data_IF_228447359268
#
_entry.id   IF_228447359268
#
_cell.length_a   1.000
_cell.length_b   1.000
_cell.length_c   1.000
_cell.angle_alpha   90.00
_cell.angle_beta   90.00
_cell.angle_gamma   90.00
#
_symmetry.space_group_name_H-M   'P 1'
#
loop_
_entity.id
_entity.type
_entity.pdbx_description
1 polymer ?
#
# COMPACT_ATOMS: atom_id res chain seq x y z
N UNK A 1 11.79 -2.50 13.92
CA UNK A 1 11.96 -1.11 12.20
C UNK A 1 11.61 -0.05 13.01
N UNK A 2 12.55 0.73 12.75
CA UNK A 2 12.47 2.02 12.95
C UNK A 2 11.77 2.78 12.09
N UNK A 3 10.55 3.71 11.71
CA UNK A 3 9.55 4.13 11.19
C UNK A 3 10.30 4.81 9.92
N UNK A 4 11.62 5.32 10.39
CA UNK A 4 12.23 6.08 9.08
C UNK A 4 12.44 4.92 7.75
N UNK A 5 12.75 3.68 8.47
CA UNK A 5 12.74 2.71 6.77
C UNK A 5 11.63 2.53 6.28
N UNK A 6 10.39 2.84 6.72
CA UNK A 6 9.24 2.74 6.03
C UNK A 6 8.38 3.41 5.11
N UNK A 7 9.53 4.29 4.81
CA UNK A 7 9.21 5.64 3.81
C UNK A 7 7.75 6.11 3.87
N UNK A 8 7.50 6.92 2.76
CA UNK A 8 6.00 7.00 2.48
C UNK A 8 4.61 6.35 2.57
N UNK A 9 4.83 5.23 2.10
CA UNK A 9 4.18 4.17 2.18
C UNK A 9 5.27 2.54 2.04
N UNK A 10 4.51 1.49 3.00
CA UNK A 10 4.42 0.47 3.24
C UNK A 10 3.57 -0.46 3.08
N UNK A 11 3.54 -1.55 2.28
CA UNK A 11 2.03 -2.26 2.38
C UNK A 11 2.91 -3.70 2.40
N UNK A 12 2.36 -4.77 3.27
CA UNK A 12 2.81 -6.37 3.44
C UNK A 12 1.56 -7.03 4.10
N UNK A 13 1.81 -8.22 2.80
CA UNK A 13 0.84 -9.46 2.86
C UNK A 13 0.71 -9.95 4.13
N UNK A 14 -0.25 -10.23 4.78
CA UNK A 14 -0.13 -10.88 6.05
C UNK A 14 -1.20 -11.72 5.56
N UNK A 15 -1.87 -11.89 4.83
CA UNK A 15 -2.71 -13.20 4.76
C UNK A 15 -2.41 -13.86 3.26
N UNK A 16 -3.14 -14.78 2.80
CA UNK A 16 -2.80 -15.63 1.89
C UNK A 16 -2.37 -14.78 0.12
N UNK A 17 -3.03 -14.02 -0.16
CA UNK A 17 -3.00 -13.27 -1.34
C UNK A 17 -3.46 -11.70 -0.97
N UNK A 18 -3.27 -10.69 -1.57
CA UNK A 18 -3.90 -9.69 -2.21
C UNK A 18 -3.41 -9.02 -3.36
N UNK A 19 -4.50 -8.45 -4.46
CA UNK A 19 -4.19 -7.81 -5.36
C UNK A 19 -4.23 -6.40 -4.72
N UNK A 20 -2.53 -5.67 -5.17
CA UNK A 20 -2.23 -4.35 -4.72
C UNK A 20 -2.07 -3.72 -6.01
N UNK A 21 -2.55 -2.51 -6.46
CA UNK A 21 -2.61 -1.48 -6.84
C UNK A 21 -1.88 0.30 -6.79
N UNK A 22 -0.86 0.11 -7.54
CA UNK A 22 -0.06 1.51 -7.26
C UNK A 22 0.41 2.38 -8.25
N UNK A 23 -0.40 3.63 -8.29
CA UNK A 23 -0.13 4.34 -9.70
C UNK A 23 0.40 5.59 -8.74
N UNK A 24 0.62 6.98 -10.05
CA UNK A 24 0.46 8.65 -9.75
C UNK A 24 -0.73 8.77 -9.77
N UNK A 25 -0.95 9.92 -9.31
CA UNK A 25 -2.46 10.28 -9.53
C UNK A 25 -2.54 11.04 -11.05
N UNK A 26 -2.88 10.09 -12.22
CA UNK A 26 -2.54 11.38 -13.35
C UNK A 26 -1.49 10.70 -14.22
N UNK A 27 -0.78 10.24 -13.42
CA UNK A 27 0.30 9.78 -13.74
C UNK A 27 0.76 8.06 -14.49
N UNK A 28 1.86 7.46 -13.84
CA UNK A 28 2.22 6.18 -14.70
C UNK A 28 1.83 5.24 -13.64
N UNK A 29 1.37 4.19 -14.15
CA UNK A 29 1.22 2.39 -12.92
C UNK A 29 2.60 2.20 -12.41
N UNK A 30 2.67 2.22 -11.32
CA UNK A 30 3.71 1.59 -10.49
C UNK A 30 3.54 0.28 -10.40
N UNK A 31 2.22 -0.20 -9.56
CA UNK A 31 2.26 -1.50 -9.57
C UNK A 31 1.55 -1.76 -9.86
N UNK A 32 0.96 -3.10 -10.64
CA UNK A 32 -0.16 -4.04 -10.72
C UNK A 32 -0.08 -4.87 -10.40
N UNK A 33 -0.15 -5.60 -9.62
CA UNK A 33 -0.26 -7.56 -9.13
C UNK A 33 -0.38 -7.69 -7.94
N UNK A 34 -1.07 -9.10 -7.97
CA UNK A 34 -1.29 -10.34 -7.06
C UNK A 34 0.11 -9.94 -6.22
N UNK A 35 -0.23 -10.00 -4.78
CA UNK A 35 1.10 -10.00 -4.14
C UNK A 35 1.09 -11.72 -2.82
N UNK A 36 1.23 -11.93 -3.04
CA UNK A 36 1.37 -13.70 -1.78
C UNK A 36 1.89 -13.08 -0.55
N UNK A 37 1.52 -13.51 0.61
CA UNK A 37 2.04 -13.94 2.00
C UNK A 37 3.47 -13.84 1.87
N UNK A 38 4.00 -12.35 2.86
CA UNK A 38 5.61 -12.54 2.99
C UNK A 38 5.84 -11.32 2.19
N UNK A 39 5.40 -11.06 0.58
CA UNK A 39 5.39 -9.75 -0.54
C UNK A 39 5.19 -8.37 0.75
N UNK A 40 6.39 -7.63 0.01
CA UNK A 40 5.86 -6.34 0.81
C UNK A 40 6.55 -5.41 -0.34
N UNK A 41 5.58 -3.81 -0.41
CA UNK A 41 6.12 -3.30 -1.34
C UNK A 41 6.21 -2.05 -0.50
N UNK A 42 7.36 -1.39 -1.10
CA UNK A 42 7.72 0.08 -0.18
C UNK A 42 8.21 1.29 -1.09
N UNK A 43 8.03 2.31 -1.04
CA UNK A 43 7.83 3.13 -1.99
C UNK A 43 7.80 4.34 -0.81
N UNK A 44 9.49 4.73 -1.02
CA UNK A 44 10.12 5.95 -0.27
C UNK A 44 9.74 7.57 -0.23
N UNK A 45 8.80 7.74 -0.90
CA UNK A 45 8.38 9.16 -1.79
C UNK A 45 7.05 8.71 -1.94
N UNK A 46 6.20 10.23 -1.95
CA UNK A 46 5.12 10.00 -2.45
C UNK A 46 4.98 11.39 -2.85
N UNK A 47 6.31 12.34 -3.56
CA UNK A 47 6.55 13.56 -3.69
C UNK A 47 5.26 14.29 -5.40
N UNK A 48 5.11 13.06 -5.81
CA UNK A 48 3.80 12.83 -6.90
C UNK A 48 2.95 12.77 -6.47
N UNK A 49 2.44 12.35 -5.25
CA UNK A 49 1.24 11.85 -4.70
C UNK A 49 1.07 10.32 -5.44
N UNK A 50 0.57 9.19 -4.83
CA UNK A 50 0.99 7.79 -4.60
C UNK A 50 -0.74 6.94 -4.57
N UNK A 51 -1.52 6.91 -5.57
CA UNK A 51 -3.30 6.31 -5.56
C UNK A 51 -3.05 4.75 -5.38
N UNK A 52 -3.69 4.48 -4.19
CA UNK A 52 -3.06 2.70 -3.73
C UNK A 52 -4.69 2.32 -3.52
N UNK A 53 -5.10 0.91 -4.35
CA UNK A 53 -5.88 0.45 -4.08
C UNK A 53 -5.52 -1.13 -4.00
N UNK A 54 -6.28 -1.65 -2.70
CA UNK A 54 -6.25 -3.16 -1.83
C UNK A 54 -7.35 -3.69 -2.50
N UNK A 55 -7.01 -4.47 -3.18
CA UNK A 55 -8.37 -5.94 -3.29
C UNK A 55 -8.79 -6.52 -1.85
N UNK A 56 -8.05 -7.04 -1.35
CA UNK A 56 -8.39 -7.51 0.07
C UNK A 56 -7.68 -6.54 0.78
N UNK A 57 -8.15 -5.49 1.96
CA UNK A 57 -7.88 -4.98 3.18
C UNK A 57 -7.40 -5.60 4.56
N UNK A 58 -8.01 -6.85 4.23
CA UNK A 58 -7.98 -7.86 5.75
C UNK A 58 -6.61 -8.59 5.55
N UNK A 59 -6.27 -8.79 4.31
CA UNK A 59 -5.52 -9.72 4.07
C UNK A 59 -3.96 -8.88 4.19
N UNK A 60 -4.04 -7.37 4.08
CA UNK A 60 -2.62 -6.76 4.55
C UNK A 60 -2.42 -5.91 5.28
N UNK A 61 -1.47 -5.41 6.02
CA UNK A 61 -1.01 -4.24 6.87
C UNK A 61 -0.29 -3.21 6.05
N UNK A 62 -1.08 -1.91 5.98
CA UNK A 62 -0.18 -0.79 5.50
C UNK A 62 -0.21 0.22 6.49
N UNK A 63 1.20 0.71 5.88
CA UNK A 63 2.05 1.40 7.24
C UNK A 63 1.89 3.12 6.28
N UNK A 64 1.72 4.18 6.33
CA UNK A 64 2.26 5.87 5.66
C UNK A 64 2.69 6.71 6.56
N UNK A 65 4.12 6.82 6.07
CA UNK A 65 4.80 7.49 6.85
C UNK A 65 5.43 7.27 7.99
N UNK A 66 5.69 5.04 8.42
CA UNK A 66 5.90 4.74 9.37
C UNK A 66 4.97 4.32 10.21
N UNK A 67 3.16 5.11 10.23
CA UNK A 67 2.22 4.88 10.78
C UNK A 67 1.33 4.00 10.04
N UNK A 68 1.26 2.63 10.89
CA UNK A 68 0.21 1.46 10.85
C UNK A 68 -1.16 2.50 10.49
N UNK A 69 -2.28 2.15 9.14
CA UNK A 69 -3.33 2.45 8.88
C UNK A 69 -3.83 1.53 8.54
N UNK A 70 -4.47 0.88 9.97
CA UNK A 70 -6.37 -0.03 10.22
C UNK A 70 -7.09 0.07 8.96
N UNK A 71 -6.41 -0.42 7.73
CA UNK A 71 -7.77 -0.65 7.32
C UNK A 71 -8.27 -2.52 6.81
N UNK A 72 -7.72 -3.07 7.87
CA UNK A 72 -8.44 -4.67 7.95
C UNK A 72 -9.58 -4.90 7.83
N UNK A 73 -10.40 -4.02 8.36
CA UNK A 73 -12.08 -3.23 8.67
C UNK A 73 -12.76 -2.61 6.96
N UNK A 74 -12.07 -2.19 6.00
CA UNK A 74 -12.30 -2.04 5.05
C UNK A 74 -13.37 -2.70 3.72
N UNK A 75 -13.65 -1.97 2.84
CA UNK A 75 -14.67 -2.77 2.13
C UNK A 75 -13.43 -3.41 0.88
N UNK A 76 -13.72 -4.55 0.38
CA UNK A 76 -12.82 -4.64 -1.07
C UNK A 76 -12.83 -3.46 -2.26
N UNK A 77 -11.18 -4.02 -2.62
CA UNK A 77 -10.83 -2.25 -3.51
C UNK A 77 -10.89 -1.34 -2.91
N UNK A 78 -11.27 -1.23 -1.41
CA UNK A 78 -9.84 0.04 -0.95
C UNK A 78 -9.34 1.23 -1.39
N UNK A 79 -9.75 2.25 -1.92
CA UNK A 79 -8.84 3.34 -2.69
C UNK A 79 -8.71 3.94 -1.53
N UNK A 80 -7.17 4.76 -1.50
CA UNK A 80 -6.78 5.90 -0.70
C UNK A 80 -5.79 6.46 -1.71
N UNK A 81 -5.38 7.93 -1.44
CA UNK A 81 -4.94 8.30 -2.44
C UNK A 81 -3.61 9.64 -0.89
N UNK A 82 -2.27 9.53 -1.00
CA UNK A 82 -1.37 9.92 -0.96
C UNK A 82 -0.86 10.86 -1.35
N UNK A 83 -0.95 12.45 -0.61
CA UNK A 83 -0.44 13.49 -0.96
C UNK A 83 0.91 13.89 -0.68
N UNK A 84 1.88 14.15 -1.22
CA UNK A 84 2.94 15.17 -0.66
C UNK A 84 2.93 16.02 0.72
#
# INVERSE_FOLDING_TARGET
MASDDMGALYIRVVGESSDVFVRVPGGDVLLDQELQQGNSVHYPDNAQGLEVTIGDPSAVEVYVNGVEQDVSDRDPDHGFTLNP
#
